data_IF_239155006945
#
_entry.id   IF_239155006945
#
_cell.length_a   1.000
_cell.length_b   1.000
_cell.length_c   1.000
_cell.angle_alpha   90.00
_cell.angle_beta   90.00
_cell.angle_gamma   90.00
#
_symmetry.space_group_name_H-M   'P 1'
#
loop_
_entity.id
_entity.type
_entity.pdbx_description
1 polymer ?
#
# COMPACT_ATOMS: atom_id res chain seq x y z
N UNK A 1 0.16 -6.77 11.46
CA UNK A 1 1.58 -7.11 10.64
C UNK A 1 2.46 -6.39 11.60
N UNK A 2 3.51 -5.87 11.29
CA UNK A 2 4.97 -6.16 11.94
C UNK A 2 5.63 -5.38 10.69
N UNK A 3 6.56 -3.98 10.76
CA UNK A 3 7.38 -3.61 9.66
C UNK A 3 8.47 -4.39 9.82
N UNK A 4 9.17 -5.36 10.86
CA UNK A 4 10.12 -6.37 10.83
C UNK A 4 9.60 -7.21 10.04
N UNK A 5 8.72 -8.01 9.69
CA UNK A 5 7.48 -8.59 8.43
C UNK A 5 7.79 -8.19 6.94
N UNK A 6 8.21 -7.02 6.94
CA UNK A 6 8.03 -6.63 5.49
C UNK A 6 9.24 -6.44 4.80
N UNK A 7 9.16 -6.26 3.30
CA UNK A 7 10.19 -6.03 2.54
C UNK A 7 9.58 -4.81 1.31
N UNK A 8 10.68 -3.79 1.21
CA UNK A 8 10.04 -3.62 -0.02
C UNK A 8 9.72 -4.19 -1.59
N UNK A 9 8.82 -4.44 -2.28
CA UNK A 9 8.17 -5.15 -3.44
C UNK A 9 7.15 -6.52 -2.58
N UNK A 10 7.00 -6.47 -1.38
CA UNK A 10 5.69 -7.28 -1.20
C UNK A 10 4.85 -6.39 -1.11
N UNK A 11 3.61 -7.23 -1.34
CA UNK A 11 2.25 -7.20 -1.66
C UNK A 11 1.11 -7.17 -0.47
N UNK A 12 0.75 -5.81 -0.22
CA UNK A 12 -0.08 -5.52 0.65
C UNK A 12 -1.77 -5.16 0.24
N UNK A 13 -2.86 -5.73 1.02
CA UNK A 13 -4.18 -4.97 0.73
C UNK A 13 -4.27 -3.69 1.57
N UNK A 14 -5.06 -3.56 0.78
CA UNK A 14 -5.73 -1.73 2.01
C UNK A 14 -6.87 -2.31 2.60
N UNK A 15 -7.25 -2.79 3.64
CA UNK A 15 -8.41 -3.06 4.39
C UNK A 15 -9.40 -2.28 4.98
N UNK A 16 -8.36 -1.04 5.70
CA UNK A 16 -9.56 -0.07 6.25
C UNK A 16 -8.91 1.45 5.72
N UNK A 17 -9.96 2.25 5.61
CA UNK A 17 -9.76 3.97 5.44
C UNK A 17 -9.32 4.53 6.66
N UNK A 18 -8.77 4.29 7.92
CA UNK A 18 -8.48 4.51 9.34
C UNK A 18 -7.56 5.78 9.23
N UNK A 19 -6.75 5.79 7.80
CA UNK A 19 -5.57 6.95 7.98
C UNK A 19 -6.48 8.17 7.21
N UNK A 20 -6.16 9.48 7.65
CA UNK A 20 -6.32 10.43 7.53
C UNK A 20 -5.97 11.26 5.57
N UNK A 21 -4.30 11.01 5.69
CA UNK A 21 -3.63 10.56 4.66
C UNK A 21 -4.63 9.88 3.56
N UNK A 22 -5.55 9.09 2.98
CA UNK A 22 -5.61 7.98 2.28
C UNK A 22 -7.28 9.23 2.12
N UNK A 23 -7.66 9.94 2.21
CA UNK A 23 -8.71 10.88 2.61
C UNK A 23 -8.09 11.89 1.46
N UNK A 24 -8.89 12.16 -0.39
CA UNK A 24 -8.56 12.93 -1.54
C UNK A 24 -7.42 12.19 -1.75
N UNK A 25 -7.11 11.00 -1.72
CA UNK A 25 -5.84 10.05 -2.39
C UNK A 25 -6.76 9.14 -3.56
N UNK A 26 -6.09 8.69 -4.30
CA UNK A 26 -6.47 7.91 -5.30
C UNK A 26 -6.93 6.28 -4.54
N UNK A 27 -6.79 6.21 -3.47
CA UNK A 27 -6.89 4.80 -2.83
C UNK A 27 -8.46 4.11 -3.15
N UNK A 28 -8.34 2.32 -2.87
CA UNK A 28 -9.47 1.61 -3.49
C UNK A 28 -9.27 0.99 -2.06
N UNK A 29 -10.11 0.13 -1.20
CA UNK A 29 -10.45 -1.09 -0.62
C UNK A 29 -10.47 -2.14 -1.30
N UNK A 30 -9.52 -2.78 -0.66
CA UNK A 30 -9.58 -4.17 -0.99
C UNK A 30 -8.42 -4.19 -2.23
N UNK A 31 -7.67 -3.27 -2.91
CA UNK A 31 -6.97 -3.01 -4.16
C UNK A 31 -5.62 -3.76 -2.72
N UNK A 32 -4.90 -4.49 -3.98
CA UNK A 32 -3.80 -4.80 -3.79
C UNK A 32 -2.81 -3.82 -4.36
N UNK A 33 -1.66 -3.40 -3.20
CA UNK A 33 -0.34 -2.56 -3.65
C UNK A 33 1.16 -3.04 -3.60
N UNK A 34 1.83 -2.84 -4.19
CA UNK A 34 3.41 -2.47 -3.82
C UNK A 34 3.90 -2.08 -2.90
N UNK A 35 4.76 -2.44 -1.83
CA UNK A 35 5.77 -1.89 -1.22
C UNK A 35 6.53 -0.64 -2.07
N UNK A 36 6.92 0.16 -1.68
CA UNK A 36 7.75 0.68 -2.52
C UNK A 36 8.52 1.85 -1.36
N UNK A 37 8.61 1.91 -0.28
CA UNK A 37 9.08 2.65 1.26
C UNK A 37 8.41 1.95 2.60
N UNK A 38 9.36 1.81 3.54
CA UNK A 38 8.71 1.72 4.78
C UNK A 38 8.66 2.64 5.85
N UNK A 39 8.35 2.73 6.75
CA UNK A 39 8.95 3.32 8.07
C UNK A 39 8.21 3.56 9.20
N UNK A 40 8.24 3.88 10.60
CA UNK A 40 9.46 4.71 10.69
C UNK A 40 10.05 3.60 10.78
N UNK A 41 11.47 3.98 10.92
CA UNK A 41 12.48 3.09 10.99
C UNK A 41 13.24 3.73 12.62
N UNK A 42 13.53 2.88 13.49
CA UNK A 42 14.07 3.35 14.78
C UNK A 42 13.07 4.64 15.41
N UNK A 43 12.83 4.41 17.22
CA UNK A 43 12.13 4.91 17.82
C UNK A 43 11.32 6.40 17.23
N UNK A 44 9.97 6.03 17.16
CA UNK A 44 8.82 6.42 17.12
C UNK A 44 8.22 7.20 15.59
N UNK A 45 7.25 7.12 15.12
CA UNK A 45 5.92 7.65 15.39
C UNK A 45 5.00 6.71 14.66
N UNK A 46 4.45 5.98 14.89
CA UNK A 46 3.25 4.85 14.16
C UNK A 46 3.77 4.14 12.87
N UNK A 47 3.88 2.94 12.75
CA UNK A 47 4.42 2.39 11.12
C UNK A 47 3.45 2.72 10.29
N UNK A 48 4.54 2.79 8.97
CA UNK A 48 3.43 3.31 7.55
C UNK A 48 4.04 2.61 6.51
N UNK A 49 3.72 3.01 5.31
CA UNK A 49 4.44 2.09 3.93
C UNK A 49 4.00 3.39 3.25
N UNK A 50 4.62 3.26 2.19
CA UNK A 50 4.38 4.38 0.63
C UNK A 50 4.55 2.90 -0.51
N UNK A 51 3.27 2.87 -1.02
CA UNK A 51 2.87 1.75 -1.96
C UNK A 51 2.95 2.70 -3.69
N UNK A 52 3.60 1.48 -4.20
CA UNK A 52 3.22 2.10 -5.90
C UNK A 52 2.22 2.70 -6.40
N UNK A 53 1.95 3.78 -6.58
CA UNK A 53 0.55 4.18 -7.83
C UNK A 53 -0.15 4.57 -6.53
N UNK A 54 0.21 4.68 -5.44
CA UNK A 54 -0.65 5.32 -4.10
C UNK A 54 0.18 6.80 -3.89
N UNK A 55 -1.58 7.18 -4.19
CA UNK A 55 -0.98 9.32 -4.67
C UNK A 55 -2.02 10.57 -4.19
N UNK A 56 -1.87 11.21 -3.84
CA UNK A 56 -2.90 12.14 -3.62
C UNK A 56 -2.43 13.68 -5.08
N UNK A 57 -3.66 13.59 -5.78
CA UNK A 57 -3.19 14.60 -7.11
C UNK A 57 -3.03 15.93 -6.17
N UNK A 58 -2.20 16.66 -6.55
CA UNK A 58 -2.17 18.35 -5.99
C UNK A 58 -2.45 18.83 -7.23
N UNK A 59 -3.44 19.45 -7.30
CA UNK A 59 -4.41 20.08 -8.08
C UNK A 59 -3.92 21.51 -8.82
N UNK A 60 -3.06 22.03 -7.38
CA UNK A 60 -2.32 23.17 -8.06
C UNK A 60 -1.36 22.97 -8.80
N UNK A 61 -0.69 22.02 -9.06
CA UNK A 61 0.38 21.44 -9.99
C UNK A 61 -0.17 20.72 -11.06
N UNK A 62 -0.97 20.11 -11.17
CA UNK A 62 -1.13 18.38 -11.48
C UNK A 62 -0.02 17.05 -11.38
N UNK A 63 0.57 17.39 -10.07
CA UNK A 63 1.93 16.49 -9.94
C UNK A 63 0.72 15.92 -8.59
N UNK A 64 1.34 14.31 -9.09
CA UNK A 64 1.19 12.51 -8.41
C UNK A 64 2.42 13.03 -7.22
N UNK A 65 1.81 13.05 -6.24
CA UNK A 65 2.47 12.78 -4.95
C UNK A 65 2.13 11.88 -4.09
N UNK A 66 3.15 10.91 -3.77
CA UNK A 66 3.14 9.68 -2.89
C UNK A 66 2.70 9.61 -1.75
N UNK A 67 2.09 9.32 -0.88
CA UNK A 67 1.23 9.06 0.57
C UNK A 67 1.82 8.22 1.34
N UNK A 68 2.37 8.31 2.68
CA UNK A 68 2.43 7.53 3.22
C UNK A 68 1.27 7.18 4.09
N UNK A 69 0.61 5.98 4.21
CA UNK A 69 -0.06 5.31 5.02
C UNK A 69 0.34 4.40 6.26
N UNK A 70 -0.29 4.30 7.28
CA UNK A 70 -0.23 3.40 8.38
C UNK A 70 -0.47 1.88 7.77
N UNK A 71 0.14 1.46 8.75
CA UNK A 71 0.48 -0.29 8.36
C UNK A 71 -0.51 -0.71 8.88
N UNK A 72 -1.88 0.08 10.01
CA UNK A 72 -3.00 -0.78 10.15
C UNK A 72 -3.48 -1.02 9.39
N UNK A 73 -3.62 -0.19 8.33
CA UNK A 73 -4.33 -0.09 6.93
C UNK A 73 -4.66 -1.28 6.77
N UNK A 74 -3.27 -1.82 6.42
CA UNK A 74 -2.99 -3.11 5.44
C UNK A 74 -2.85 -4.24 6.18
N UNK A 75 -3.26 -5.13 5.09
CA UNK A 75 -2.98 -6.63 5.53
C UNK A 75 -1.41 -6.93 4.30
N UNK A 76 -0.54 -8.09 5.14
CA UNK A 76 0.18 -8.79 3.83
C UNK A 76 -0.72 -9.95 3.08
N UNK A 77 -0.50 -10.07 2.08
CA UNK A 77 -0.87 -11.22 1.55
C UNK A 77 0.05 -12.75 1.86
N UNK A 78 -0.88 -13.45 1.89
CA UNK A 78 -0.50 -15.00 2.60
C UNK A 78 -0.65 -15.77 1.09
N UNK A 79 0.59 -16.49 1.15
CA UNK A 79 0.82 -17.29 0.04
C UNK A 79 0.07 -17.99 -1.06
N UNK A 80 -1.49 -18.28 -0.46
CA UNK A 80 -2.64 -18.73 -0.98
C UNK A 80 -2.96 -17.40 -1.56
N UNK A 81 -3.52 -16.71 -1.29
CA UNK A 81 -3.64 -15.28 -1.74
C UNK A 81 -2.50 -14.48 -2.74
N UNK A 82 -1.36 -14.74 -2.95
CA UNK A 82 -0.76 -14.38 -3.53
C UNK A 82 -0.46 -15.48 -4.79
N UNK A 83 -0.65 -16.54 -4.76
CA UNK A 83 -1.03 -17.09 -6.08
C UNK A 83 -2.01 -17.36 -6.69
N UNK A 84 -3.23 -16.77 -6.23
CA UNK A 84 -4.47 -16.30 -6.74
C UNK A 84 -4.38 -14.89 -7.38
N UNK A 85 -3.89 -14.09 -6.65
CA UNK A 85 -3.49 -12.51 -7.45
C UNK A 85 -2.90 -12.53 -9.11
N UNK A 86 -1.49 -13.83 -8.80
CA UNK A 86 -0.65 -13.94 -9.72
C UNK A 86 -1.21 -14.65 -10.90
N UNK A 87 -1.96 -15.65 -10.41
CA UNK A 87 -3.04 -16.68 -11.81
C UNK A 87 -3.63 -15.50 -12.28
N UNK A 88 -4.46 -14.86 -11.66
CA UNK A 88 -5.11 -13.22 -12.43
C UNK A 88 -4.85 -12.50 -13.17
N UNK A 89 -3.66 -12.25 -12.75
CA UNK A 89 -2.27 -11.27 -13.55
C UNK A 89 -2.43 -11.79 -14.94
N UNK A 90 -2.04 -12.98 -14.40
CA UNK A 90 -1.55 -13.97 -15.72
C UNK A 90 -2.92 -13.88 -17.03
N UNK A 91 -4.32 -14.27 -16.68
CA UNK A 91 -5.12 -14.62 -17.51
C UNK A 91 -5.62 -12.82 -18.00
N UNK A 92 -5.63 -11.72 -17.26
CA UNK A 92 -5.74 -10.78 -17.68
C UNK A 92 -4.59 -9.98 -18.42
N UNK A 93 -3.24 -10.60 -19.05
CA UNK A 93 -2.75 -10.44 -20.01
C UNK A 93 -2.67 -11.35 -21.27
N UNK A 94 -3.87 -12.13 -21.16
CA UNK A 94 -4.42 -13.77 -22.81
C UNK A 94 -5.25 -12.25 -23.24
#
# INVERSE_FOLDING_TARGET
MNLKELNIGDLVQLINRQDPDLLGSNYRIGKIYRIVELGPINNVSSPWIKCENLYYIDDRFDRKRPISVYLKCFQLLDPFQLKVYEAKKIIQLQ
#
